data_IF_787908316166
#
_entry.id   IF_787908316166
#
_cell.length_a   1.000
_cell.length_b   1.000
_cell.length_c   1.000
_cell.angle_alpha   90.00
_cell.angle_beta   90.00
_cell.angle_gamma   90.00
#
_symmetry.space_group_name_H-M   'P 1'
#
loop_
_entity.id
_entity.type
_entity.pdbx_description
1 polymer ?
#
# COMPACT_ATOMS: atom_id res chain seq x y z
N UNK A 1 -12.48 13.22 -12.56
CA UNK A 1 -11.33 12.31 -13.30
C UNK A 1 -10.35 11.12 -12.18
N UNK A 2 -10.50 11.96 -11.26
CA UNK A 2 -10.28 11.14 -10.09
C UNK A 2 -10.80 10.80 -8.88
N UNK A 3 -10.76 9.74 -8.16
CA UNK A 3 -11.56 9.70 -6.35
C UNK A 3 -10.82 9.43 -5.50
N UNK A 4 -10.69 10.83 -4.37
CA UNK A 4 -9.92 10.54 -3.07
C UNK A 4 -11.08 9.54 -2.33
N UNK A 5 -10.50 8.61 -1.38
CA UNK A 5 -11.18 7.75 -0.14
C UNK A 5 -10.78 7.91 0.85
N UNK A 6 -11.72 8.76 1.93
CA UNK A 6 -10.92 8.90 3.55
C UNK A 6 -11.38 7.37 3.80
N UNK A 7 -10.39 6.90 4.31
CA UNK A 7 -10.30 5.79 5.55
C UNK A 7 -10.14 6.96 6.53
N UNK A 8 -10.94 6.57 7.71
CA UNK A 8 -10.62 7.38 9.24
C UNK A 8 -9.43 7.02 9.83
N UNK A 9 -8.63 8.25 9.91
CA UNK A 9 -7.70 8.08 10.61
C UNK A 9 -8.20 8.04 12.44
N UNK A 10 -8.64 6.45 13.06
CA UNK A 10 -8.73 6.45 14.19
C UNK A 10 -7.89 6.68 14.79
N UNK A 11 -7.64 7.23 16.54
CA UNK A 11 -6.65 7.69 17.14
C UNK A 11 -5.63 6.94 18.04
N UNK A 12 -5.08 6.96 18.83
CA UNK A 12 -4.08 6.25 19.26
C UNK A 12 -4.61 5.82 20.71
N UNK A 13 -5.11 3.96 20.49
CA UNK A 13 -5.18 3.22 21.57
C UNK A 13 -5.17 2.14 21.07
N UNK A 14 -4.27 1.24 20.71
CA UNK A 14 -4.44 0.18 19.66
C UNK A 14 -4.75 -1.10 20.83
N UNK A 15 -5.72 -0.65 20.49
CA UNK A 15 -6.55 -2.73 21.38
C UNK A 15 -6.56 -3.51 20.03
N UNK A 16 -6.70 -4.74 19.86
CA UNK A 16 -7.62 -5.33 19.44
C UNK A 16 -6.65 -6.75 18.94
N UNK A 17 -7.18 -7.20 17.85
CA UNK A 17 -6.38 -8.61 17.18
C UNK A 17 -5.18 -8.30 16.23
N UNK A 18 -4.04 -8.90 16.93
CA UNK A 18 -3.05 -8.72 16.17
C UNK A 18 -2.55 -9.63 15.67
N UNK A 19 -1.98 -9.35 13.96
CA UNK A 19 -1.47 -10.80 13.38
C UNK A 19 -0.48 -10.76 12.69
N UNK A 20 0.20 -11.65 12.70
CA UNK A 20 1.92 -11.67 11.92
C UNK A 20 1.98 -12.90 11.31
N UNK A 21 2.78 -12.92 9.97
CA UNK A 21 2.97 -13.74 8.93
C UNK A 21 4.41 -14.07 9.37
N UNK A 22 4.56 -15.59 9.36
CA UNK A 22 6.16 -16.03 8.46
C UNK A 22 6.75 -16.07 7.69
N UNK A 23 7.43 -15.55 6.95
CA UNK A 23 8.36 -15.65 5.31
C UNK A 23 9.10 -16.12 5.82
N UNK A 24 10.06 -17.54 5.70
CA UNK A 24 11.17 -18.16 5.73
C UNK A 24 12.13 -18.09 4.28
N UNK A 25 12.84 -17.22 4.15
CA UNK A 25 13.85 -17.83 2.90
C UNK A 25 15.24 -18.27 3.72
N UNK A 26 15.43 -19.20 3.35
CA UNK A 26 16.52 -20.42 4.08
C UNK A 26 16.81 -21.13 3.24
N UNK A 27 18.32 -21.43 2.47
CA UNK A 27 19.26 -23.12 2.09
C UNK A 27 19.28 -23.74 2.87
N UNK A 28 18.55 -25.07 2.74
CA UNK A 28 19.05 -25.83 4.10
C UNK A 28 19.92 -27.04 3.63
N UNK A 29 20.77 -27.84 4.53
CA UNK A 29 20.91 -29.36 4.16
C UNK A 29 20.03 -30.49 3.99
N UNK A 30 20.21 -31.17 2.77
CA UNK A 30 19.36 -32.51 3.04
C UNK A 30 19.42 -33.29 3.76
N UNK A 31 18.53 -33.43 4.58
CA UNK A 31 18.09 -34.42 5.99
C UNK A 31 18.00 -33.56 7.14
N UNK A 32 17.89 -32.32 7.28
CA UNK A 32 17.59 -31.74 8.33
C UNK A 32 15.67 -31.35 8.11
N UNK A 33 14.77 -31.62 8.84
CA UNK A 33 13.98 -30.54 9.10
C UNK A 33 13.59 -29.62 9.99
N UNK A 34 14.09 -28.26 9.29
CA UNK A 34 14.37 -27.26 10.17
C UNK A 34 13.27 -27.02 11.05
N UNK A 35 13.48 -26.92 12.01
CA UNK A 35 12.32 -26.32 13.04
C UNK A 35 12.33 -24.73 13.73
N UNK A 36 11.03 -24.17 13.42
CA UNK A 36 11.33 -22.68 14.08
C UNK A 36 10.48 -23.01 15.30
N UNK A 37 10.81 -22.53 16.19
CA UNK A 37 10.42 -21.74 17.73
C UNK A 37 9.34 -20.66 17.58
N UNK A 38 8.16 -20.77 17.88
CA UNK A 38 7.32 -19.56 17.74
C UNK A 38 6.73 -19.42 19.14
N UNK A 39 6.98 -18.04 20.00
CA UNK A 39 6.45 -17.95 21.20
C UNK A 39 5.65 -16.85 21.14
N UNK A 40 4.22 -16.71 21.31
CA UNK A 40 3.30 -16.33 20.89
C UNK A 40 2.70 -15.66 22.59
N UNK A 41 2.45 -14.47 22.96
CA UNK A 41 2.05 -13.64 24.59
C UNK A 41 1.06 -12.68 23.61
N UNK A 42 0.25 -12.44 24.70
CA UNK A 42 -1.25 -11.81 25.01
C UNK A 42 -1.05 -11.53 25.78
N UNK A 43 -1.89 -10.21 26.67
CA UNK A 43 -1.88 -9.35 27.03
C UNK A 43 -2.81 -8.46 27.58
N UNK A 44 -2.81 -7.75 28.79
CA UNK A 44 -3.86 -5.90 28.78
C UNK A 44 -2.79 -4.83 28.23
N UNK A 45 -1.73 -5.23 27.98
CA UNK A 45 -0.72 -4.35 28.12
C UNK A 45 0.43 -4.16 26.61
N UNK A 46 0.82 -5.69 26.07
CA UNK A 46 1.70 -6.08 25.26
C UNK A 46 0.65 -7.13 24.55
N UNK A 47 1.45 -6.96 23.41
CA UNK A 47 1.59 -8.41 22.47
C UNK A 47 2.90 -8.72 21.91
N UNK A 48 3.51 -9.99 22.22
CA UNK A 48 4.69 -10.08 21.12
C UNK A 48 4.60 -11.45 20.39
N UNK A 49 5.29 -11.77 19.74
CA UNK A 49 6.05 -12.70 19.08
C UNK A 49 7.18 -12.71 18.91
N UNK A 50 7.60 -13.50 19.16
CA UNK A 50 8.93 -14.24 19.21
C UNK A 50 9.24 -14.86 18.27
N UNK A 51 10.20 -15.20 17.43
CA UNK A 51 10.37 -16.14 16.60
C UNK A 51 11.76 -16.56 16.61
N UNK A 52 12.75 -17.55 17.05
CA UNK A 52 14.12 -18.18 17.11
C UNK A 52 15.06 -16.75 18.03
N UNK A 53 13.92 -16.03 18.95
CA UNK A 53 14.61 -15.03 19.67
C UNK A 53 14.11 -13.76 18.65
N UNK A 54 13.76 -13.65 17.35
CA UNK A 54 13.43 -12.41 17.13
C UNK A 54 12.09 -11.96 17.43
N UNK A 55 11.79 -10.37 17.39
CA UNK A 55 10.30 -10.19 17.90
C UNK A 55 9.85 -9.57 16.36
N UNK A 56 8.56 -10.20 15.78
CA UNK A 56 8.28 -10.01 14.60
C UNK A 56 6.63 -8.88 14.33
N UNK A 57 6.41 -7.62 13.78
CA UNK A 57 5.46 -6.67 13.53
C UNK A 57 4.82 -7.25 12.45
N UNK A 58 3.13 -7.50 12.34
CA UNK A 58 2.25 -7.34 11.50
C UNK A 58 2.84 -7.57 10.06
N UNK A 59 1.45 -8.33 9.42
CA UNK A 59 0.14 -8.43 8.45
C UNK A 59 -0.80 -9.35 7.71
N UNK A 60 -1.79 -9.05 7.70
CA UNK A 60 -2.71 -9.12 6.64
C UNK A 60 -3.37 -10.06 5.95
N UNK A 61 -4.31 -10.77 6.39
CA UNK A 61 -5.33 -12.17 5.83
C UNK A 61 -5.23 -12.36 4.05
N UNK A 62 -4.15 -11.96 3.14
CA UNK A 62 -4.87 -12.33 2.25
C UNK A 62 -3.24 -12.90 1.61
N UNK A 63 -2.84 -14.24 0.95
CA UNK A 63 -1.81 -15.15 0.93
C UNK A 63 -1.83 -16.24 0.56
N UNK A 64 -0.77 -16.75 0.28
CA UNK A 64 -0.43 -18.51 -0.27
C UNK A 64 -1.06 -19.17 1.16
N UNK A 65 -1.52 -20.43 0.76
CA UNK A 65 -1.71 -21.37 1.46
C UNK A 65 -0.20 -22.23 1.69
N UNK A 66 -0.29 -22.56 2.91
CA UNK A 66 1.14 -23.05 3.76
C UNK A 66 1.50 -21.88 4.25
N UNK A 67 1.53 -20.92 4.27
CA UNK A 67 1.47 -19.82 5.24
C UNK A 67 1.33 -20.22 7.05
N UNK A 68 2.10 -19.57 7.74
CA UNK A 68 1.95 -19.11 9.32
C UNK A 68 0.90 -17.91 9.80
N UNK A 69 0.27 -18.28 10.42
CA UNK A 69 -0.51 -16.74 10.58
C UNK A 69 -1.27 -17.47 12.01
N UNK A 70 -0.70 -16.07 12.56
CA UNK A 70 -0.48 -15.98 13.90
C UNK A 70 -1.16 -15.00 15.04
N UNK A 71 -2.57 -15.07 15.44
CA UNK A 71 -3.79 -13.92 15.89
C UNK A 71 -2.93 -13.91 17.52
N UNK A 72 -3.20 -12.96 17.86
CA UNK A 72 -2.66 -12.41 19.68
C UNK A 72 -3.96 -11.05 19.71
N UNK A 73 -4.22 -11.64 21.61
CA UNK A 73 -5.43 -10.11 21.94
C UNK A 73 -4.32 -9.20 22.49
N UNK A 74 -4.36 -7.92 22.13
CA UNK A 74 -3.99 -7.01 23.39
C UNK A 74 -5.02 -6.22 23.89
N UNK A 75 -5.61 -6.37 25.21
CA UNK A 75 -6.24 -5.44 25.82
C UNK A 75 -8.11 -5.78 25.77
N UNK A 76 -8.53 -5.99 24.99
CA UNK A 76 -10.00 -5.98 24.12
C UNK A 76 -9.88 -6.33 22.74
N UNK A 77 -10.53 -7.35 22.35
CA UNK A 77 -10.86 -7.24 20.67
C UNK A 77 -12.38 -8.27 20.43
N UNK A 78 -12.89 -8.04 21.35
CA UNK A 78 -14.43 -9.09 21.15
C UNK A 78 -15.60 -7.93 20.69
N UNK A 79 -15.40 -7.07 21.23
CA UNK A 79 -16.55 -5.94 20.47
C UNK A 79 -16.98 -5.59 19.98
N UNK A 80 -15.97 -5.92 18.63
CA UNK A 80 -15.98 -5.64 17.05
C UNK A 80 -15.78 -6.67 16.40
N UNK A 81 -15.63 -7.95 17.01
CA UNK A 81 -15.43 -9.26 16.63
C UNK A 81 -16.38 -9.91 15.72
N UNK A 82 -17.15 -9.66 14.58
CA UNK A 82 -18.42 -9.93 14.04
C UNK A 82 -18.15 -11.60 14.04
N UNK A 83 -19.83 -11.95 13.80
CA UNK A 83 -19.62 -13.36 13.18
C UNK A 83 -18.90 -13.98 12.38
N UNK A 84 -19.06 -12.94 11.14
CA UNK A 84 -17.88 -13.57 9.78
C UNK A 84 -16.55 -13.48 10.04
N UNK A 85 -16.15 -12.71 10.89
CA UNK A 85 -14.52 -12.68 11.16
C UNK A 85 -14.12 -14.23 12.23
N UNK A 86 -15.48 -14.47 13.63
CA UNK A 86 -15.33 -15.90 13.78
C UNK A 86 -15.35 -16.59 12.90
N UNK A 87 -16.06 -16.58 12.22
CA UNK A 87 -16.50 -18.51 11.15
C UNK A 87 -15.13 -18.39 10.34
N UNK A 88 -14.16 -17.37 9.96
CA UNK A 88 -12.99 -17.37 9.59
C UNK A 88 -11.99 -17.99 10.23
N UNK A 89 -12.08 -17.41 11.97
CA UNK A 89 -11.07 -18.58 12.44
C UNK A 89 -11.42 -19.89 12.82
N UNK A 90 -12.42 -20.11 12.72
CA UNK A 90 -13.08 -21.63 12.96
C UNK A 90 -12.92 -22.38 12.36
N UNK A 91 -12.93 -21.64 10.64
CA UNK A 91 -12.56 -22.44 9.71
C UNK A 91 -11.13 -22.79 9.35
N UNK A 92 -10.09 -21.68 10.46
CA UNK A 92 -8.79 -22.06 10.23
C UNK A 92 -8.46 -23.15 11.15
N UNK A 93 -9.63 -23.84 12.03
CA UNK A 93 -9.05 -24.88 13.00
C UNK A 93 -9.14 -23.39 14.34
N UNK A 94 -9.59 -22.82 15.14
CA UNK A 94 -10.01 -22.28 16.02
C UNK A 94 -10.86 -22.87 17.04
N UNK A 95 -10.45 -23.33 18.11
CA UNK A 95 -11.62 -23.91 18.97
C UNK A 95 -12.14 -22.59 20.23
N UNK A 96 -11.76 -22.14 20.13
CA UNK A 96 -11.92 -20.90 21.17
C UNK A 96 -12.31 -19.11 20.86
N UNK A 97 -11.96 -19.46 19.17
CA UNK A 97 -12.71 -17.86 18.61
C UNK A 97 -13.71 -17.69 18.72
N UNK A 98 -14.80 -18.43 18.58
CA UNK A 98 -16.35 -18.09 19.21
C UNK A 98 -16.44 -17.61 20.26
N UNK A 99 -15.47 -18.21 21.45
CA UNK A 99 -15.74 -18.38 23.10
C UNK A 99 -15.17 -16.77 23.43
N UNK A 100 -14.20 -15.88 22.80
CA UNK A 100 -13.36 -14.75 22.72
C UNK A 100 -14.42 -13.61 23.19
N UNK A 101 -14.69 -13.82 24.56
CA UNK A 101 -15.66 -12.38 24.62
C UNK A 101 -14.32 -11.26 25.41
N UNK A 102 -15.34 -10.29 26.34
CA UNK A 102 -14.81 -8.97 26.87
C UNK A 102 -13.81 -8.86 27.75
N UNK A 103 -12.75 -8.71 27.30
CA UNK A 103 -11.53 -8.70 27.76
C UNK A 103 -10.20 -10.06 28.19
N UNK A 104 -10.86 -11.03 27.32
CA UNK A 104 -9.97 -12.35 27.05
C UNK A 104 -8.85 -11.79 26.81
N UNK A 105 -8.14 -12.98 26.95
CA UNK A 105 -6.98 -13.17 26.54
C UNK A 105 -6.89 -14.53 25.55
N UNK A 106 -6.26 -14.13 24.59
CA UNK A 106 -6.17 -15.37 23.55
C UNK A 106 -5.30 -15.38 22.58
N UNK A 107 -4.09 -16.26 22.31
CA UNK A 107 -3.36 -16.60 20.97
C UNK A 107 -3.84 -17.82 20.66
N UNK A 108 -3.53 -17.70 19.20
CA UNK A 108 -3.79 -19.01 17.98
C UNK A 108 -2.80 -18.84 16.70
N UNK A 109 -1.80 -19.90 16.82
CA UNK A 109 -1.06 -20.63 15.72
C UNK A 109 -1.47 -21.35 14.76
N UNK A 110 -1.99 -20.73 13.07
CA UNK A 110 -2.32 -21.68 12.61
C UNK A 110 -1.38 -22.26 11.15
N UNK A 111 -1.40 -22.83 10.52
CA UNK A 111 -1.74 -22.69 8.95
C UNK A 111 -2.45 -22.47 8.07
N UNK A 112 -2.52 -22.00 7.13
CA UNK A 112 -3.70 -21.22 6.37
C UNK A 112 -3.26 -22.14 5.06
N UNK A 113 -4.72 -23.16 5.11
CA UNK A 113 -5.22 -24.22 4.28
C UNK A 113 -4.62 -25.81 4.87
N UNK A 114 -3.90 -25.36 6.09
CA UNK A 114 -3.70 -26.45 6.99
C UNK A 114 -4.16 -26.63 8.50
N UNK A 115 -3.30 -27.14 9.34
CA UNK A 115 -3.87 -27.84 10.88
C UNK A 115 -3.75 -27.05 11.37
N UNK A 116 -4.58 -26.41 12.92
CA UNK A 116 -4.11 -25.26 13.96
C UNK A 116 -2.74 -25.92 14.34
N UNK A 117 -1.78 -25.15 14.78
CA UNK A 117 -0.54 -25.37 15.19
C UNK A 117 -0.12 -25.41 16.80
N UNK A 118 -1.38 -24.17 17.39
CA UNK A 118 -1.69 -23.93 18.48
C UNK A 118 -2.72 -23.34 19.05
N UNK A 119 -3.27 -23.33 20.25
CA UNK A 119 -3.94 -22.27 20.61
C UNK A 119 -4.21 -21.99 22.25
N UNK A 120 -3.91 -21.13 22.61
CA UNK A 120 -4.49 -20.83 24.03
C UNK A 120 -5.19 -19.70 24.49
N UNK A 121 -6.32 -19.98 25.61
CA UNK A 121 -7.18 -19.01 26.11
C UNK A 121 -7.24 -18.86 27.42
N UNK A 122 -7.55 -17.75 28.07
CA UNK A 122 -7.97 -17.47 29.08
C UNK A 122 -9.57 -16.53 29.34
N UNK A 123 -10.26 -16.67 30.32
CA UNK A 123 -11.61 -16.02 30.54
C UNK A 123 -11.38 -14.61 31.77
N UNK A 124 -11.98 -13.90 31.41
CA UNK A 124 -11.88 -12.64 32.10
C UNK A 124 -12.91 -13.21 33.04
N UNK A 125 -12.66 -12.76 34.39
CA UNK A 125 -13.37 -13.35 35.89
C UNK A 125 -14.56 -12.44 35.91
N UNK A 126 -14.95 -11.34 35.52
CA UNK A 126 -15.72 -10.58 35.33
C UNK A 126 -15.23 -9.30 34.27
N UNK A 127 -16.36 -8.52 34.46
CA UNK A 127 -16.56 -7.26 33.62
C UNK A 127 -15.42 -6.27 33.48
N UNK A 128 -14.90 -5.78 35.00
CA UNK A 128 -14.11 -5.03 35.58
C UNK A 128 -12.49 -5.74 35.33
N UNK A 129 -12.35 -6.60 35.25
CA UNK A 129 -10.91 -7.49 35.22
C UNK A 129 -10.81 -7.73 33.68
N UNK A 130 -9.39 -8.08 33.37
CA UNK A 130 -8.68 -9.21 32.60
C UNK A 130 -8.45 -10.29 32.37
N UNK A 131 -8.64 -10.75 32.08
CA UNK A 131 -7.71 -12.48 31.76
C UNK A 131 -6.50 -12.51 32.01
N UNK A 132 -6.34 -13.40 32.78
CA UNK A 132 -5.05 -14.18 32.96
C UNK A 132 -4.03 -14.05 31.34
N UNK A 133 -2.80 -13.36 31.01
CA UNK A 133 -2.08 -13.53 29.95
C UNK A 133 -2.04 -15.24 29.24
N UNK A 134 -2.33 -14.73 28.49
CA UNK A 134 -2.06 -16.27 27.32
C UNK A 134 -1.14 -16.19 26.53
N UNK A 135 -0.19 -17.64 26.61
CA UNK A 135 0.84 -17.85 25.70
C UNK A 135 1.47 -18.83 25.50
N UNK A 136 1.85 -19.29 24.18
CA UNK A 136 1.85 -20.49 23.28
C UNK A 136 3.18 -20.58 23.13
N UNK A 137 3.82 -21.76 23.08
CA UNK A 137 5.12 -22.18 22.74
C UNK A 137 4.70 -22.90 21.37
N UNK A 138 4.69 -23.32 20.08
CA UNK A 138 4.80 -23.63 19.37
C UNK A 138 6.03 -24.33 18.27
N UNK A 139 6.51 -25.10 17.79
CA UNK A 139 7.68 -25.69 16.54
C UNK A 139 7.09 -25.69 15.84
N UNK A 140 7.20 -25.15 14.79
CA UNK A 140 6.99 -25.45 12.95
C UNK A 140 8.07 -25.99 11.95
N UNK A 141 7.22 -26.49 11.71
CA UNK A 141 8.01 -27.48 10.59
C UNK A 141 8.34 -27.08 9.48
N UNK A 142 9.48 -26.42 8.89
CA UNK A 142 9.95 -25.68 7.70
C UNK A 142 9.50 -26.75 6.50
N UNK A 143 8.56 -26.52 5.53
CA UNK A 143 8.92 -26.69 4.06
C UNK A 143 9.84 -26.08 3.40
N UNK A 144 10.42 -27.61 2.63
CA UNK A 144 11.59 -26.82 1.67
C UNK A 144 11.30 -25.61 0.27
N UNK A 145 11.73 -24.62 -0.04
CA UNK A 145 11.14 -23.56 -0.87
C UNK A 145 10.83 -24.40 -1.86
N UNK A 146 10.63 -25.41 -2.52
CA UNK A 146 10.62 -26.13 -3.64
C UNK A 146 8.58 -25.78 -3.67
N UNK A 147 7.82 -25.79 -2.26
CA UNK A 147 6.75 -26.32 -2.45
C UNK A 147 6.30 -25.11 -1.97
N UNK A 148 6.72 -23.86 -1.42
CA UNK A 148 6.26 -22.38 -1.52
C UNK A 148 6.24 -21.43 -2.87
N UNK A 149 7.15 -22.05 -3.74
CA UNK A 149 7.00 -21.47 -5.43
C UNK A 149 6.40 -21.86 -6.03
N UNK A 150 5.55 -21.12 -6.79
CA UNK A 150 4.42 -21.33 -7.68
C UNK A 150 5.51 -21.85 -9.22
N UNK A 151 4.85 -22.38 -9.72
CA UNK A 151 4.94 -22.61 -11.07
C UNK A 151 4.74 -21.81 -12.10
N UNK A 152 4.75 -20.53 -12.07
CA UNK A 152 4.32 -19.40 -13.01
C UNK A 152 6.00 -19.38 -14.51
N UNK A 153 4.89 -19.43 -14.99
CA UNK A 153 5.46 -18.87 -16.63
C UNK A 153 7.15 -17.89 -16.43
N UNK A 154 8.38 -18.67 -16.63
CA UNK A 154 9.37 -17.77 -16.75
C UNK A 154 9.34 -16.65 -17.64
N UNK A 155 9.00 -15.05 -17.53
CA UNK A 155 9.57 -13.77 -17.33
C UNK A 155 9.43 -13.07 -16.74
N UNK A 156 10.35 -11.43 -17.31
CA UNK A 156 9.98 -10.71 -16.30
C UNK A 156 9.19 -10.40 -15.05
N UNK A 157 8.21 -10.10 -15.63
CA UNK A 157 6.79 -9.91 -15.13
C UNK A 157 6.73 -11.14 -14.02
N UNK A 158 6.86 -12.22 -14.45
CA UNK A 158 6.89 -13.32 -12.92
C UNK A 158 8.34 -13.19 -12.27
N UNK A 159 9.66 -12.68 -12.62
CA UNK A 159 10.32 -12.71 -11.46
C UNK A 159 10.54 -11.61 -11.04
N UNK A 160 9.53 -10.09 -11.06
CA UNK A 160 9.31 -9.29 -10.17
C UNK A 160 8.12 -9.83 -9.30
N UNK A 161 7.40 -10.24 -9.82
CA UNK A 161 6.66 -11.25 -8.96
C UNK A 161 6.86 -12.01 -7.77
N UNK A 162 7.83 -13.18 -8.41
CA UNK A 162 8.25 -13.99 -7.26
C UNK A 162 9.05 -13.09 -6.28
N UNK A 163 10.02 -12.43 -6.85
CA UNK A 163 10.65 -11.34 -5.78
C UNK A 163 9.49 -10.74 -4.55
N UNK A 164 8.52 -10.06 -5.11
CA UNK A 164 7.24 -9.22 -4.13
C UNK A 164 7.22 -10.02 -3.32
N UNK A 165 6.67 -11.09 -3.92
CA UNK A 165 5.28 -12.53 -3.35
C UNK A 165 6.32 -13.31 -2.17
N UNK A 166 7.51 -13.29 -2.55
CA UNK A 166 8.47 -13.75 -1.40
C UNK A 166 8.85 -13.14 0.00
N UNK A 167 8.82 -11.91 -0.29
CA UNK A 167 8.91 -10.71 0.47
C UNK A 167 7.91 -9.97 1.42
N UNK A 168 6.90 -10.04 0.39
CA UNK A 168 5.28 -8.93 1.00
C UNK A 168 3.83 -10.22 0.60
N UNK A 169 3.21 -10.34 1.60
CA UNK A 169 1.67 -10.56 1.76
C UNK A 169 0.62 -9.24 2.06
N UNK A 170 -0.55 -10.21 1.82
CA UNK A 170 -1.87 -9.18 1.63
C UNK A 170 -2.35 -8.50 0.42
N UNK A 171 -2.04 -8.96 -0.82
CA UNK A 171 -2.35 -8.04 -1.95
C UNK A 171 -3.37 -8.76 -2.69
N UNK A 172 -4.01 -9.67 -2.16
CA UNK A 172 -5.22 -10.59 -2.61
C UNK A 172 -4.69 -11.85 -3.73
N UNK A 173 -5.26 -11.55 -4.49
CA UNK A 173 -4.63 -13.01 -5.51
C UNK A 173 -3.19 -12.57 -6.80
N UNK A 174 -2.63 -11.30 -6.24
CA UNK A 174 -1.50 -11.31 -7.09
C UNK A 174 -0.03 -12.40 -6.73
N UNK A 175 -0.65 -12.82 -5.51
CA UNK A 175 0.65 -14.38 -5.18
C UNK A 175 -0.29 -15.65 -5.38
N UNK A 176 -1.26 -15.37 -6.56
CA UNK A 176 -1.79 -16.53 -6.45
C UNK A 176 -0.90 -18.05 -7.35
N UNK A 177 -0.97 -18.96 -6.85
CA UNK A 177 -0.56 -19.68 -8.22
C UNK A 177 -0.84 -20.44 -9.29
N UNK A 178 -1.99 -20.07 -9.04
CA UNK A 178 -3.39 -20.89 -9.88
C UNK A 178 -4.15 -19.74 -10.52
N UNK A 179 -4.57 -18.23 -10.05
CA UNK A 179 -4.76 -17.11 -10.72
C UNK A 179 -4.63 -16.04 -10.25
N UNK A 180 -3.25 -15.66 -11.01
CA UNK A 180 -2.40 -14.61 -9.95
C UNK A 180 -3.26 -13.13 -10.79
N UNK A 181 -3.16 -11.79 -10.60
CA UNK A 181 -3.72 -10.76 -10.67
C UNK A 181 -2.87 -10.26 -11.48
N UNK A 182 -2.91 -9.50 -12.68
CA UNK A 182 -2.31 -8.88 -13.60
C UNK A 182 -1.31 -7.91 -13.08
N UNK A 183 0.24 -8.22 -13.07
CA UNK A 183 1.19 -7.07 -12.74
C UNK A 183 1.46 -6.66 -13.89
N UNK A 184 1.05 -6.45 -15.73
CA UNK A 184 1.35 -5.88 -16.87
C UNK A 184 0.04 -5.69 -17.50
N UNK A 185 0.13 -4.88 -17.48
CA UNK A 185 -1.14 -3.97 -18.26
C UNK A 185 -0.80 -4.00 -19.72
N UNK A 186 -1.42 -4.05 -20.67
CA UNK A 186 -1.12 -4.29 -22.38
C UNK A 186 -1.03 -2.33 -22.61
N UNK A 187 0.14 -1.88 -23.21
CA UNK A 187 0.01 0.15 -23.92
C UNK A 187 -1.34 0.26 -24.76
N UNK A 188 -1.91 0.58 -24.73
CA UNK A 188 -2.85 1.10 -25.71
C UNK A 188 -2.73 2.49 -26.17
N UNK A 189 -2.35 2.87 -27.27
CA UNK A 189 -1.58 4.49 -27.95
C UNK A 189 -3.38 5.29 -27.70
N UNK A 190 -3.12 6.26 -27.17
CA UNK A 190 -3.69 7.66 -27.52
C UNK A 190 -3.49 7.98 -29.05
N UNK A 191 -4.42 8.14 -29.72
CA UNK A 191 -4.01 8.93 -31.02
C UNK A 191 -3.96 10.26 -30.60
N UNK A 192 -2.74 10.94 -31.79
CA UNK A 192 -2.25 12.32 -31.52
C UNK A 192 -2.03 12.87 -30.21
N UNK A 193 -1.42 11.97 -29.44
CA UNK A 193 -0.66 12.40 -28.55
C UNK A 193 0.06 12.81 -27.97
N UNK A 194 -0.10 13.95 -27.22
CA UNK A 194 0.67 15.23 -26.56
C UNK A 194 1.05 14.81 -25.82
N UNK A 195 0.42 13.65 -24.33
CA UNK A 195 0.39 13.21 -23.51
C UNK A 195 1.63 12.15 -23.01
N UNK A 196 2.21 11.17 -24.47
CA UNK A 196 2.89 10.23 -24.15
C UNK A 196 4.09 10.55 -23.23
N UNK A 197 4.81 11.36 -23.66
CA UNK A 197 5.95 11.67 -23.41
C UNK A 197 6.07 12.33 -22.31
N UNK A 198 5.28 13.19 -22.13
CA UNK A 198 4.67 13.51 -20.27
C UNK A 198 5.12 12.89 -19.02
N UNK A 199 6.15 12.89 -18.39
CA UNK A 199 6.59 12.62 -17.29
C UNK A 199 5.33 12.56 -15.77
N UNK A 200 5.08 11.45 -15.38
CA UNK A 200 3.64 11.39 -14.20
C UNK A 200 4.58 10.84 -13.16
N UNK A 201 4.58 11.67 -12.45
CA UNK A 201 5.43 11.81 -10.91
C UNK A 201 3.95 10.97 -10.14
N UNK A 202 4.34 10.31 -9.44
CA UNK A 202 3.50 9.26 -8.30
C UNK A 202 4.33 9.69 -6.75
N UNK A 203 3.38 10.62 -5.82
CA UNK A 203 4.21 10.66 -4.59
C UNK A 203 3.76 10.02 -3.54
N UNK A 204 4.19 9.12 -3.29
CA UNK A 204 4.48 8.41 -2.17
C UNK A 204 4.89 8.21 -0.72
N UNK A 205 4.40 7.82 0.50
CA UNK A 205 5.45 7.34 1.80
C UNK A 205 4.64 5.88 2.17
N UNK A 206 4.77 5.84 3.20
CA UNK A 206 4.09 4.38 3.83
C UNK A 206 3.25 3.70 3.84
N UNK A 207 2.52 3.99 2.75
CA UNK A 207 0.99 3.20 2.56
C UNK A 207 1.07 2.11 1.32
N UNK A 208 1.76 1.66 0.95
CA UNK A 208 1.83 0.57 0.35
C UNK A 208 0.46 -0.30 -0.64
N UNK A 209 -0.41 -0.65 0.55
CA UNK A 209 -1.83 -0.87 -0.69
C UNK A 209 -2.53 0.55 -0.99
N UNK A 210 -2.31 1.24 -0.96
CA UNK A 210 -2.54 3.07 -1.22
C UNK A 210 -2.20 2.77 -2.71
N UNK A 211 -0.72 2.98 -2.63
CA UNK A 211 0.07 2.79 -3.91
C UNK A 211 0.05 1.87 -4.39
N UNK A 212 -0.25 1.21 -4.30
CA UNK A 212 -0.72 -0.82 -5.02
C UNK A 212 -2.00 -0.09 -6.20
N UNK A 213 -3.02 0.34 -5.21
CA UNK A 213 -3.94 0.55 -5.90
C UNK A 213 -3.81 1.61 -6.83
N UNK A 214 -3.58 2.65 -6.82
CA UNK A 214 -3.34 4.00 -7.33
C UNK A 214 -2.49 3.70 -8.60
N UNK A 215 -1.55 3.05 -8.52
CA UNK A 215 -0.73 2.54 -9.34
C UNK A 215 -1.41 1.48 -10.34
N UNK A 216 -2.61 0.24 -9.72
CA UNK A 216 -3.27 -0.43 -10.87
C UNK A 216 -4.37 -0.11 -11.63
N UNK A 217 -4.79 1.18 -10.77
CA UNK A 217 -5.59 1.96 -11.76
C UNK A 217 -5.21 2.62 -13.04
N UNK A 218 -4.22 3.43 -12.63
CA UNK A 218 -2.93 4.52 -13.34
C UNK A 218 -2.45 3.72 -14.81
N UNK A 219 -2.13 2.36 -14.38
CA UNK A 219 -1.55 1.65 -15.38
C UNK A 219 -2.48 0.85 -16.33
N UNK A 220 -3.36 1.06 -16.16
CA UNK A 220 -4.73 1.01 -17.31
C UNK A 220 -5.53 1.76 -17.86
N UNK A 221 -5.00 2.77 -17.48
CA UNK A 221 -5.51 4.37 -18.50
C UNK A 221 -4.95 4.00 -19.48
N UNK A 222 -6.18 4.34 -20.84
CA UNK A 222 -4.91 4.37 -21.92
C UNK A 222 -4.34 5.38 -22.33
N UNK A 223 -3.33 5.58 -22.82
CA UNK A 223 -2.02 6.26 -23.23
C UNK A 223 -0.51 6.32 -22.44
N UNK A 224 -1.06 5.71 -21.07
CA UNK A 224 0.31 5.74 -20.27
C UNK A 224 1.77 4.94 -20.55
N UNK A 225 2.59 5.45 -20.61
CA UNK A 225 3.60 4.87 -20.65
C UNK A 225 4.41 4.72 -19.22
N UNK A 226 4.17 3.56 -19.32
CA UNK A 226 4.87 2.93 -17.60
C UNK A 226 5.96 3.73 -17.82
N UNK A 227 7.36 3.54 -18.63
CA UNK A 227 8.50 4.25 -18.63
C UNK A 227 8.57 5.45 -18.08
N UNK A 228 7.75 6.43 -18.48
CA UNK A 228 7.43 7.56 -17.79
C UNK A 228 7.08 7.62 -16.52
N UNK A 229 6.40 6.92 -15.66
CA UNK A 229 5.73 7.24 -14.18
C UNK A 229 7.17 7.15 -13.46
N UNK A 230 7.13 8.06 -12.66
CA UNK A 230 8.52 8.20 -11.54
C UNK A 230 6.87 8.42 -10.00
N UNK A 231 7.85 7.10 -9.66
CA UNK A 231 7.25 6.49 -8.15
C UNK A 231 8.15 7.09 -7.23
N UNK A 232 8.01 8.40 -6.26
CA UNK A 232 8.68 9.23 -5.06
C UNK A 232 8.50 8.79 -4.04
N UNK A 233 9.04 8.27 -3.37
CA UNK A 233 8.59 8.11 -2.09
C UNK A 233 9.76 8.51 -0.48
N UNK A 234 8.90 9.08 -0.18
CA UNK A 234 9.26 9.83 1.25
C UNK A 234 9.72 9.17 2.09
N UNK A 235 11.21 8.17 2.16
CA UNK A 235 11.63 7.28 3.27
C UNK A 235 12.11 6.08 2.62
N UNK A 236 13.20 5.60 3.20
CA UNK A 236 13.43 4.04 2.60
C UNK A 236 12.34 3.33 3.28
N UNK A 237 11.18 2.88 2.71
CA UNK A 237 10.48 1.91 2.84
C UNK A 237 10.16 0.80 2.37
N UNK A 238 10.50 -0.21 2.06
CA UNK A 238 10.87 -1.24 1.59
C UNK A 238 9.58 -1.80 0.37
N UNK A 239 8.02 -2.42 1.86
CA UNK A 239 6.79 -2.59 1.12
C UNK A 239 6.26 -1.72 -0.06
N UNK A 240 6.34 -0.15 0.14
CA UNK A 240 5.89 0.64 -0.78
C UNK A 240 7.12 0.33 -2.25
N UNK A 241 8.27 0.64 -1.77
CA UNK A 241 9.30 0.20 -3.27
C UNK A 241 9.01 -0.72 -4.00
N UNK A 242 8.80 -2.54 -3.54
CA UNK A 242 8.32 -3.61 -3.39
C UNK A 242 7.23 -3.41 -4.35
N UNK A 243 6.05 -2.50 -4.10
CA UNK A 243 4.95 -2.78 -4.88
C UNK A 243 5.38 -1.88 -6.17
N UNK A 244 6.12 -0.79 -5.90
CA UNK A 244 6.33 -0.31 -7.24
C UNK A 244 7.27 -0.93 -8.41
N UNK A 245 8.23 -1.62 -7.94
CA UNK A 245 9.03 -2.31 -8.50
C UNK A 245 7.94 -4.10 -9.25
N UNK A 246 7.25 -4.26 -8.53
CA UNK A 246 6.36 -5.36 -8.55
C UNK A 246 5.37 -4.83 -9.89
N UNK A 247 5.48 -3.45 -10.10
CA UNK A 247 5.19 -3.34 -11.51
C UNK A 247 6.02 -2.60 -12.54
N UNK A 248 7.09 -2.21 -12.35
CA UNK A 248 8.25 -1.85 -13.23
C UNK A 248 8.29 -0.85 -13.46
N UNK A 249 8.24 0.00 -12.65
CA UNK A 249 8.08 1.58 -12.69
C UNK A 249 9.75 2.18 -12.00
N UNK A 250 9.62 3.14 -12.09
CA UNK A 250 11.29 3.82 -11.44
C UNK A 250 10.45 4.07 -10.15
N UNK A 251 11.58 3.90 -9.44
CA UNK A 251 11.70 4.22 -7.98
C UNK A 251 12.87 5.35 -7.08
N UNK A 252 11.95 5.99 -7.29
CA UNK A 252 13.03 7.10 -6.40
C UNK A 252 12.44 6.59 -4.67
N UNK A 253 13.97 7.11 -4.12
CA UNK A 253 13.53 7.00 -2.11
C UNK A 253 14.56 8.21 -2.00
N UNK A 254 14.02 9.25 -1.15
CA UNK A 254 14.68 9.81 -0.33
C UNK A 254 14.94 10.07 0.96
N UNK A 255 15.51 10.48 1.69
CA UNK A 255 15.17 10.74 3.09
C UNK A 255 14.57 12.32 3.10
N UNK A 256 13.73 11.98 4.15
CA UNK A 256 12.57 13.23 4.65
C UNK A 256 13.38 14.20 5.24
N UNK A 257 13.18 15.12 5.09
CA UNK A 257 13.42 16.76 5.05
C UNK A 257 12.29 17.35 5.69
N UNK A 258 12.85 17.87 6.96
CA UNK A 258 11.63 18.31 7.74
C UNK A 258 10.27 17.97 8.73
N UNK A 259 9.57 17.85 9.12
CA UNK A 259 8.27 17.33 9.96
C UNK A 259 6.98 17.83 9.56
N UNK A 260 5.86 16.96 9.28
CA UNK A 260 4.27 17.08 9.52
C UNK A 260 4.11 17.71 8.16
N UNK A 261 3.88 19.13 8.02
CA UNK A 261 3.34 19.74 6.39
C UNK A 261 4.71 20.08 6.09
N UNK A 262 5.33 20.44 6.61
CA UNK A 262 6.67 21.00 6.03
C UNK A 262 7.55 19.87 5.23
N UNK A 263 7.44 18.55 5.65
CA UNK A 263 7.96 17.56 4.95
C UNK A 263 7.25 17.08 3.82
N UNK A 264 6.07 16.69 3.91
CA UNK A 264 5.37 16.84 2.71
C UNK A 264 5.04 17.84 1.64
N UNK A 265 5.64 19.25 1.84
CA UNK A 265 6.16 20.18 0.89
C UNK A 265 7.26 20.23 0.65
N UNK A 266 8.10 19.58 1.09
CA UNK A 266 9.96 19.29 0.49
C UNK A 266 9.77 17.77 -0.39
N UNK A 267 9.04 16.83 0.20
CA UNK A 267 8.82 15.96 -0.60
C UNK A 267 8.36 16.20 -2.22
N UNK A 268 7.64 16.99 -1.97
CA UNK A 268 6.89 17.99 -3.57
C UNK A 268 8.14 18.31 -4.59
N UNK A 269 8.42 18.92 -3.73
CA UNK A 269 9.49 19.76 -4.26
C UNK A 269 10.75 18.92 -4.73
N UNK A 270 11.40 18.52 -4.07
CA UNK A 270 12.11 16.96 -4.95
C UNK A 270 11.85 16.60 -5.49
N UNK A 271 10.59 15.68 -5.72
CA UNK A 271 9.80 14.98 -6.61
C UNK A 271 9.67 15.72 -7.91
N UNK A 272 9.23 17.33 -8.06
CA UNK A 272 9.21 18.24 -9.23
C UNK A 272 10.58 18.52 -9.74
N UNK A 273 11.59 18.85 -8.65
CA UNK A 273 12.90 19.19 -9.23
C UNK A 273 13.28 18.21 -9.88
N UNK A 274 13.49 16.92 -9.21
CA UNK A 274 14.18 15.74 -9.87
C UNK A 274 13.79 15.39 -11.43
N UNK A 275 12.30 15.29 -11.24
CA UNK A 275 12.11 14.64 -12.39
C UNK A 275 12.52 15.83 -13.97
N UNK A 276 11.84 17.37 -13.16
CA UNK A 276 12.44 18.18 -14.39
C UNK A 276 14.11 18.23 -14.77
N UNK A 277 15.08 17.38 -13.47
CA UNK A 277 16.53 17.36 -14.34
C UNK A 277 16.64 16.16 -14.96
N UNK A 278 15.70 14.71 -14.84
CA UNK A 278 16.05 13.67 -16.01
C UNK A 278 14.87 14.00 -17.15
N UNK A 279 13.91 14.90 -17.00
CA UNK A 279 13.14 15.17 -18.42
C UNK A 279 13.34 16.47 -18.88
N UNK A 280 14.48 17.02 -19.22
CA UNK A 280 14.42 18.72 -19.21
C UNK A 280 14.01 19.32 -20.09
N UNK A 281 13.01 18.60 -21.61
CA UNK A 281 12.85 19.00 -22.34
C UNK A 281 10.79 18.72 -22.16
N UNK A 282 10.89 18.47 -20.69
CA UNK A 282 9.29 17.94 -20.58
C UNK A 282 8.75 19.35 -20.17
N UNK A 283 7.76 20.19 -21.19
CA UNK A 283 6.97 21.17 -21.60
C UNK A 283 6.14 21.05 -20.15
N UNK A 284 5.55 19.78 -19.48
CA UNK A 284 4.79 19.73 -18.94
C UNK A 284 5.39 18.49 -17.27
N UNK A 285 4.72 19.12 -16.41
CA UNK A 285 4.24 17.35 -15.18
C UNK A 285 3.26 17.22 -14.88
N UNK A 286 2.93 15.90 -14.71
CA UNK A 286 1.23 15.42 -13.90
C UNK A 286 1.66 14.87 -13.05
N UNK A 287 1.31 15.22 -11.81
CA UNK A 287 1.42 14.78 -10.23
C UNK A 287 -0.06 14.40 -9.93
N UNK A 288 0.45 13.20 -9.47
CA UNK A 288 -0.33 12.12 -8.46
C UNK A 288 0.05 11.78 -7.49
N UNK A 289 -0.98 11.69 -6.44
CA UNK A 289 -0.82 11.04 -4.76
C UNK A 289 -1.38 9.58 -4.69
N UNK A 290 -0.58 8.81 -4.09
CA UNK A 290 -0.47 8.06 -3.44
C UNK A 290 -1.82 7.11 -3.02
N UNK A 291 -2.88 7.96 -2.79
CA UNK A 291 -4.19 7.87 -2.25
C UNK A 291 -5.62 8.48 -3.43
N UNK A 292 -5.44 7.99 -4.55
CA UNK A 292 -6.30 8.26 -5.94
C UNK A 292 -6.21 7.23 -6.89
N UNK A 293 -7.48 6.68 -7.01
CA UNK A 293 -8.01 6.16 -8.02
C UNK A 293 -8.10 6.74 -9.69
N UNK A 294 -7.47 6.62 -10.30
CA UNK A 294 -7.14 7.22 -11.39
C UNK A 294 -8.36 6.56 -12.81
N UNK A 295 -8.71 7.39 -13.21
CA UNK A 295 -9.93 7.48 -14.44
C UNK A 295 -10.00 7.02 -15.59
N UNK A 296 -9.89 6.36 -16.16
CA UNK A 296 -9.91 5.18 -18.05
C UNK A 296 -9.36 6.48 -18.91
N UNK A 297 -10.00 7.56 -18.59
CA UNK A 297 -9.89 8.80 -19.41
C UNK A 297 -9.03 9.90 -19.08
N UNK A 298 -8.63 9.61 -17.97
CA UNK A 298 -7.65 10.78 -17.52
C UNK A 298 -6.57 11.41 -18.38
N UNK A 299 -5.57 10.38 -18.86
CA UNK A 299 -4.90 11.59 -20.19
C UNK A 299 -5.57 11.50 -21.32
N UNK A 300 -6.61 11.11 -21.43
CA UNK A 300 -7.59 11.43 -22.55
C UNK A 300 -7.92 13.24 -22.13
N UNK A 301 -8.26 13.67 -21.20
CA UNK A 301 -8.75 14.52 -20.50
C UNK A 301 -7.08 15.16 -20.75
N UNK A 302 -6.07 15.19 -20.20
CA UNK A 302 -5.25 15.69 -19.96
C UNK A 302 -4.67 16.61 -21.60
N UNK A 303 -4.49 15.44 -22.24
CA UNK A 303 -4.33 15.42 -23.96
C UNK A 303 -5.47 16.47 -24.92
N UNK A 304 -6.31 16.78 -24.20
CA UNK A 304 -7.07 17.65 -24.88
C UNK A 304 -7.02 18.94 -24.19
N UNK A 305 -6.50 19.33 -23.17
CA UNK A 305 -6.77 20.14 -22.39
C UNK A 305 -5.20 20.92 -21.81
N UNK A 306 -3.94 20.27 -21.86
CA UNK A 306 -2.88 20.67 -21.69
C UNK A 306 -2.12 21.87 -22.37
N UNK A 307 -2.43 21.85 -24.08
CA UNK A 307 -2.73 23.10 -24.55
C UNK A 307 -2.86 24.42 -24.30
N UNK A 308 -4.18 24.57 -23.25
CA UNK A 308 -4.42 25.40 -22.50
C UNK A 308 -3.56 26.48 -21.97
N UNK A 309 -2.68 25.42 -21.41
CA UNK A 309 -1.63 26.07 -20.89
C UNK A 309 -0.32 27.10 -21.41
N UNK A 310 -0.34 26.23 -22.60
CA UNK A 310 0.45 27.22 -24.01
C UNK A 310 -0.13 28.69 -24.32
N UNK A 311 -1.11 28.68 -24.04
CA UNK A 311 -2.36 29.46 -25.09
C UNK A 311 -2.95 30.73 -23.96
N UNK A 312 -2.88 30.37 -22.53
CA UNK A 312 -3.38 30.79 -21.83
C UNK A 312 -2.88 31.47 -20.36
N UNK A 313 -2.23 32.59 -20.41
CA UNK A 313 -1.35 32.77 -19.17
C UNK A 313 -1.84 33.25 -17.94
N UNK A 314 -2.88 33.17 -18.10
CA UNK A 314 -3.80 33.49 -17.00
C UNK A 314 -3.96 31.89 -15.83
N UNK A 315 -3.81 30.97 -17.27
CA UNK A 315 -4.31 29.73 -15.94
C UNK A 315 -3.07 29.37 -15.14
N UNK A 316 -3.28 28.46 -13.71
CA UNK A 316 -2.15 27.99 -13.56
C UNK A 316 -1.87 26.51 -12.92
N UNK A 317 -3.05 25.92 -13.03
CA UNK A 317 -2.61 24.08 -13.52
C UNK A 317 -3.98 24.28 -14.15
N UNK A 318 -3.69 22.52 -14.83
CA UNK A 318 -5.38 21.69 -14.65
C UNK A 318 -5.03 20.77 -14.46
N UNK A 319 -6.02 20.47 -13.16
CA UNK A 319 -7.02 19.38 -12.55
C UNK A 319 -8.02 18.48 -12.87
N UNK A 320 -7.79 17.64 -12.40
CA UNK A 320 -8.85 15.66 -12.65
C UNK A 320 -10.16 15.94 -11.57
N UNK A 321 -9.94 17.20 -10.40
CA UNK A 321 -10.49 17.13 -9.36
C UNK A 321 -11.44 18.51 -9.36
N UNK A 322 -12.73 17.86 -9.43
CA UNK A 322 -14.07 19.18 -8.75
C UNK A 322 -14.45 18.89 -7.56
N UNK A 323 -13.97 20.11 -6.85
CA UNK A 323 -14.46 20.17 -4.91
C UNK A 323 -15.64 19.73 -4.82
N UNK A 324 -16.73 20.61 -5.78
CA UNK A 324 -18.17 20.34 -5.40
C UNK A 324 -18.88 19.10 -6.71
N UNK A 325 -17.89 18.43 -7.31
CA UNK A 325 -18.28 17.47 -8.15
C UNK A 325 -18.78 16.01 -7.85
N UNK A 326 -19.97 16.09 -6.49
CA UNK A 326 -20.61 15.23 -6.26
C UNK A 326 -21.19 14.43 -7.19
N UNK A 327 -21.81 13.28 -6.56
CA UNK A 327 -22.44 12.37 -7.79
C UNK A 327 -24.17 12.86 -7.78
N UNK A 328 -24.40 13.87 -7.24
CA UNK A 328 -26.00 13.95 -7.18
C UNK A 328 -25.80 15.91 -7.79
N UNK A 329 -24.66 15.99 -8.05
CA UNK A 329 -24.11 17.87 -8.35
C UNK A 329 -23.24 17.69 -9.76
N UNK A 330 -22.96 16.64 -10.28
CA UNK A 330 -22.13 16.64 -11.70
C UNK A 330 -22.59 15.46 -12.23
N UNK A 331 -22.62 16.23 -13.34
CA UNK A 331 -23.14 14.82 -14.44
C UNK A 331 -22.96 15.17 -15.84
N UNK A 332 -22.33 15.97 -16.94
CA UNK A 332 -22.18 16.47 -17.82
C UNK A 332 -20.63 16.45 -17.51
N UNK A 333 -19.75 15.29 -18.55
CA UNK A 333 -18.25 14.87 -18.54
C UNK A 333 -17.39 15.14 -19.36
N UNK A 334 -18.41 16.28 -20.13
CA UNK A 334 -17.48 17.21 -21.09
C UNK A 334 -17.15 18.49 -21.02
N UNK A 335 -17.91 18.86 -20.03
CA UNK A 335 -17.91 20.47 -19.65
C UNK A 335 -16.45 20.53 -18.32
N UNK A 336 -15.98 22.25 -18.49
CA UNK A 336 -14.86 22.03 -18.08
C UNK A 336 -14.97 23.80 -17.24
N UNK A 337 -14.70 23.85 -16.33
CA UNK A 337 -14.49 24.94 -15.31
C UNK A 337 -13.38 25.70 -15.08
N UNK A 338 -13.15 26.58 -15.08
CA UNK A 338 -11.95 27.76 -14.60
C UNK A 338 -12.57 28.03 -12.81
N UNK A 339 -11.47 28.14 -11.71
CA UNK A 339 -11.34 27.85 -10.31
C UNK A 339 -10.06 28.89 -10.17
N UNK A 340 -10.46 29.88 -8.84
CA UNK A 340 -9.74 30.74 -8.27
C UNK A 340 -8.59 29.67 -7.33
N UNK A 341 -9.09 28.31 -7.25
CA UNK A 341 -8.03 27.34 -6.30
C UNK A 341 -7.13 26.40 -7.00
N UNK A 342 -5.83 26.18 -6.43
CA UNK A 342 -5.42 24.78 -7.30
C UNK A 342 -6.06 23.48 -6.18
N UNK A 343 -7.30 22.94 -6.67
CA UNK A 343 -7.97 21.76 -6.53
C UNK A 343 -6.73 20.50 -6.08
N UNK A 344 -5.20 20.59 -6.98
CA UNK A 344 -4.74 19.44 -6.54
C UNK A 344 -5.19 18.21 -7.59
N UNK A 345 -4.86 16.71 -6.79
CA UNK A 345 -5.59 15.69 -6.35
C UNK A 345 -5.84 15.59 -8.41
N UNK A 346 -4.42 15.07 -8.96
CA UNK A 346 -4.00 14.96 -10.62
C UNK A 346 -4.00 15.82 -10.78
N UNK A 347 -3.31 16.54 -11.20
CA UNK A 347 -2.76 18.00 -11.41
C UNK A 347 -1.41 18.09 -12.21
N UNK A 348 -1.59 18.85 -13.23
CA UNK A 348 -0.45 19.36 -14.26
C UNK A 348 0.24 20.83 -14.34
N UNK A 349 0.98 21.33 -14.44
CA UNK A 349 1.64 22.13 -14.28
C UNK A 349 2.61 22.71 -15.53
N UNK A 350 3.00 23.48 -16.14
CA UNK A 350 4.03 23.85 -17.12
C UNK A 350 5.20 24.00 -16.38
N UNK A 351 6.55 23.36 -16.85
CA UNK A 351 7.73 23.15 -16.37
C UNK A 351 8.30 24.24 -16.26
N UNK A 352 8.00 25.23 -17.06
CA UNK A 352 9.07 26.82 -17.32
C UNK A 352 8.17 27.49 -15.67
N UNK A 353 7.16 27.33 -15.61
CA UNK A 353 6.74 28.47 -14.61
C UNK A 353 7.13 27.54 -13.31
N UNK A 354 7.07 26.39 -12.98
CA UNK A 354 7.50 25.85 -11.73
C UNK A 354 9.12 26.33 -11.58
N UNK A 355 9.55 25.84 -12.29
CA UNK A 355 11.29 26.46 -12.36
C UNK A 355 11.67 28.20 -12.22
N UNK A 356 11.02 28.92 -12.69
CA UNK A 356 11.34 30.32 -13.08
C UNK A 356 10.24 30.88 -11.72
N UNK A 357 9.33 30.21 -11.18
CA UNK A 357 8.34 31.18 -10.07
C UNK A 357 8.61 30.44 -8.87
N UNK A 358 8.56 28.91 -9.09
CA UNK A 358 7.89 28.54 -7.35
C UNK A 358 9.21 27.66 -6.99
N UNK A 359 10.30 26.82 -8.00
CA UNK A 359 11.32 26.26 -7.29
C UNK A 359 12.10 27.13 -6.19
N UNK A 360 12.41 28.20 -6.36
CA UNK A 360 13.40 29.43 -5.89
C UNK A 360 13.07 30.07 -5.23
N UNK A 361 11.16 29.96 -5.12
CA UNK A 361 10.69 30.99 -4.08
C UNK A 361 9.92 29.62 -2.85
N UNK A 362 10.08 28.20 -3.03
CA UNK A 362 9.54 27.33 -2.69
C UNK A 362 10.12 27.40 -1.20
N UNK A 363 9.06 27.31 -0.01
CA UNK A 363 8.92 27.58 1.44
C UNK A 363 10.21 26.57 2.18
N UNK A 364 11.38 27.27 2.81
CA UNK A 364 12.29 26.24 3.24
C UNK A 364 11.92 25.30 4.58
N UNK A 365 12.03 24.59 4.63
CA UNK A 365 12.15 23.10 5.38
C UNK A 365 11.47 23.66 7.08
N UNK A 366 11.66 25.32 7.44
CA UNK A 366 11.32 25.40 8.64
C UNK A 366 10.44 26.22 8.39
N UNK A 367 9.84 26.60 7.30
CA UNK A 367 9.24 27.95 7.07
C UNK A 367 7.88 27.69 6.95
N UNK A 368 7.25 26.06 7.01
CA UNK A 368 6.10 25.99 6.74
C UNK A 368 5.24 25.82 8.33
N UNK A 369 4.62 27.24 8.16
CA UNK A 369 3.51 27.92 9.66
C UNK A 369 2.05 26.72 9.15
N UNK A 370 1.63 26.52 10.22
CA UNK A 370 0.85 25.67 10.39
C UNK A 370 -0.70 26.25 9.78
#
# INVERSE_FOLDING_TARGET
MISKRNYFKGGRYKQGVYKYGLLHDGQYFPGDHPEVSVEVFSSQSKVSVVVDGTQILENSLSGKDGRILIFAIKDEASYHLREAARNCLKNLGSKYSYLVGWRDMWVFVAQKGGKPLGEEFSKANDFGSWANPASIKVNVLLSENSDADCNWIDSPDNKRRREFCSQVEGYGTVCSCTNPAPVKFPYQPLEHSVVENIPIIVLASDRPHYLYRTITSLLRVRGVNASLVEVFIDGYFTEPAAVADLFGLNVHQHAPSSVGKGRVSQHLKTSLTSTLNMYPESKYLVVLEDDVDVSPDFLSYMNQTLWLLDIDDTLYCISAWNDHGYEHSSYDKRLLYRTESHPGLGWAIRSEFYKKELESRWPTPEKVRI
#
